data_IF_981486017769
#
_entry.id   IF_981486017769
#
_cell.length_a   1.000
_cell.length_b   1.000
_cell.length_c   1.000
_cell.angle_alpha   90.00
_cell.angle_beta   90.00
_cell.angle_gamma   90.00
#
_symmetry.space_group_name_H-M   'P 1'
#
loop_
_entity.id
_entity.type
_entity.pdbx_description
1 polymer ?
#
# COMPACT_ATOMS: atom_id res chain seq x y z
N UNK A 1 -10.26 -7.72 17.95
CA UNK A 1 -10.54 -9.20 17.85
C UNK A 1 -8.53 -10.08 17.65
N UNK A 2 -8.11 -9.07 16.27
CA UNK A 2 -6.44 -9.31 15.88
C UNK A 2 -5.54 -9.82 16.87
N UNK A 3 -5.58 -8.94 17.93
CA UNK A 3 -4.74 -9.65 18.94
C UNK A 3 -4.30 -10.57 19.97
N UNK A 4 -5.93 -11.17 19.94
CA UNK A 4 -5.68 -12.69 20.61
C UNK A 4 -4.79 -13.82 20.01
N UNK A 5 -5.29 -13.80 18.53
CA UNK A 5 -4.45 -14.86 17.83
C UNK A 5 -3.07 -14.85 17.76
N UNK A 6 -2.17 -13.87 18.22
CA UNK A 6 -0.64 -13.50 18.37
C UNK A 6 -0.37 -14.17 19.35
N UNK A 7 -1.00 -14.15 20.60
CA UNK A 7 0.05 -14.49 22.02
C UNK A 7 -0.65 -15.87 21.94
N UNK A 8 -1.43 -16.75 21.19
CA UNK A 8 -1.45 -18.07 21.63
C UNK A 8 -0.20 -18.86 20.34
N UNK A 9 0.59 -18.63 19.40
CA UNK A 9 1.29 -18.62 18.28
C UNK A 9 2.82 -18.71 18.99
N UNK A 10 3.28 -17.49 20.03
CA UNK A 10 4.08 -17.28 20.72
C UNK A 10 4.57 -18.23 21.93
N UNK A 11 2.88 -18.68 22.43
CA UNK A 11 3.27 -19.95 23.62
C UNK A 11 3.34 -21.46 23.45
N UNK A 12 2.89 -21.59 22.02
CA UNK A 12 2.93 -22.67 21.46
C UNK A 12 4.71 -22.92 20.83
N UNK A 13 5.49 -21.74 20.46
CA UNK A 13 7.43 -22.11 20.59
C UNK A 13 7.95 -21.73 21.48
N UNK A 14 7.72 -20.93 22.70
CA UNK A 14 8.27 -21.46 23.89
C UNK A 14 7.96 -22.76 24.70
N UNK A 15 7.18 -23.52 24.77
CA UNK A 15 6.47 -24.76 25.19
C UNK A 15 7.74 -25.98 24.40
N UNK A 16 7.67 -25.83 23.16
CA UNK A 16 8.44 -26.62 22.09
C UNK A 16 10.01 -26.55 22.72
N UNK A 17 10.39 -25.03 22.52
CA UNK A 17 12.03 -25.33 23.07
C UNK A 17 12.72 -25.90 24.55
N UNK A 18 11.47 -26.41 25.67
CA UNK A 18 11.63 -26.51 26.53
C UNK A 18 11.93 -28.24 27.11
N UNK A 19 11.39 -29.30 25.68
CA UNK A 19 11.32 -30.44 25.82
C UNK A 19 12.30 -31.32 24.63
N UNK A 20 13.47 -30.10 24.49
CA UNK A 20 15.10 -30.88 23.99
C UNK A 20 15.87 -30.94 24.92
N UNK A 21 15.30 -30.70 26.95
CA UNK A 21 16.50 -30.64 28.01
C UNK A 21 15.59 -32.29 28.30
N UNK A 22 14.86 -33.20 27.95
CA UNK A 22 15.08 -34.54 28.34
C UNK A 22 16.28 -34.74 28.73
N UNK A 23 16.64 -35.24 30.28
CA UNK A 23 17.61 -36.05 30.62
C UNK A 23 16.77 -37.85 30.45
N UNK A 24 17.61 -38.39 29.15
CA UNK A 24 17.61 -40.03 29.54
C UNK A 24 18.47 -40.06 30.28
N UNK A 25 18.24 -40.65 31.48
CA UNK A 25 19.49 -41.11 32.26
C UNK A 25 18.84 -42.65 32.40
N UNK A 26 19.68 -43.55 31.64
CA UNK A 26 19.61 -44.95 31.75
C UNK A 26 20.90 -45.69 31.70
N UNK A 27 21.86 -46.01 32.44
CA UNK A 27 23.02 -46.41 32.47
C UNK A 27 22.94 -48.00 31.78
N UNK A 28 24.36 -48.16 31.08
CA UNK A 28 24.87 -49.24 30.40
C UNK A 28 26.10 -49.02 30.12
N UNK A 29 26.99 -49.58 30.94
CA UNK A 29 28.42 -49.56 30.98
C UNK A 29 29.06 -49.82 29.93
N UNK A 30 29.15 -49.15 29.21
CA UNK A 30 30.05 -48.67 28.42
C UNK A 30 31.06 -46.92 27.83
N UNK A 31 30.75 -46.39 28.90
CA UNK A 31 30.71 -44.53 28.60
C UNK A 31 32.04 -44.10 28.90
N UNK A 32 33.02 -45.28 29.83
CA UNK A 32 34.23 -44.53 30.37
C UNK A 32 35.20 -45.06 29.27
N UNK A 33 35.10 -45.50 28.29
CA UNK A 33 36.20 -45.36 27.79
C UNK A 33 35.94 -44.52 26.45
N UNK A 34 34.64 -43.92 25.77
CA UNK A 34 34.24 -43.25 25.00
C UNK A 34 34.76 -41.83 25.99
N UNK A 35 34.57 -41.96 27.02
CA UNK A 35 34.33 -40.31 27.85
C UNK A 35 35.97 -40.08 28.22
N UNK A 36 36.86 -41.06 28.22
CA UNK A 36 38.34 -40.79 28.32
C UNK A 36 39.19 -40.42 26.85
N UNK A 37 38.34 -40.79 25.55
CA UNK A 37 38.58 -40.86 24.76
C UNK A 37 38.34 -38.67 24.60
N UNK A 38 37.13 -38.96 24.60
CA UNK A 38 35.96 -37.13 24.71
C UNK A 38 37.34 -36.64 25.80
N UNK A 39 38.06 -36.77 26.55
CA UNK A 39 38.61 -35.97 27.83
C UNK A 39 39.94 -35.95 27.14
N UNK A 40 41.00 -36.86 26.09
CA UNK A 40 41.52 -36.71 25.25
C UNK A 40 41.92 -36.19 24.21
N UNK A 41 40.87 -35.81 23.42
CA UNK A 41 40.63 -35.08 22.48
C UNK A 41 40.01 -33.85 23.02
N UNK A 42 39.37 -33.57 24.19
CA UNK A 42 38.97 -32.16 24.54
C UNK A 42 40.46 -31.36 25.06
N UNK A 43 41.90 -31.78 24.84
CA UNK A 43 42.81 -30.60 25.05
C UNK A 43 42.60 -30.05 23.88
N UNK A 44 42.87 -30.32 22.26
CA UNK A 44 43.56 -29.21 21.48
C UNK A 44 42.03 -28.92 20.21
N UNK A 45 41.09 -29.20 20.36
CA UNK A 45 40.30 -28.66 18.82
C UNK A 45 39.48 -27.33 19.59
N UNK A 46 40.30 -26.34 18.35
CA UNK A 46 40.03 -24.67 18.28
C UNK A 46 38.96 -25.04 17.24
N UNK A 47 38.53 -23.93 18.30
CA UNK A 47 36.42 -23.82 16.93
C UNK A 47 36.90 -22.63 16.70
N UNK A 48 37.58 -22.35 15.98
CA UNK A 48 37.99 -21.22 14.87
C UNK A 48 36.36 -20.65 13.99
N UNK A 49 35.57 -19.73 14.80
CA UNK A 49 34.53 -19.24 14.34
C UNK A 49 34.95 -17.87 13.16
N UNK A 50 34.90 -18.01 11.95
CA UNK A 50 35.12 -16.69 11.53
C UNK A 50 34.33 -15.49 12.13
N UNK A 51 34.96 -14.65 12.51
CA UNK A 51 34.94 -13.38 13.25
C UNK A 51 34.45 -12.55 11.81
N UNK A 52 34.95 -12.63 10.52
CA UNK A 52 34.29 -12.08 9.53
C UNK A 52 32.77 -12.36 9.23
N UNK A 53 32.53 -13.18 9.60
CA UNK A 53 31.06 -13.79 8.77
C UNK A 53 30.13 -12.50 9.30
N UNK A 54 29.73 -11.27 10.25
CA UNK A 54 28.92 -10.42 10.87
C UNK A 54 29.49 -9.58 9.82
N UNK A 55 30.83 -8.83 9.56
CA UNK A 55 31.61 -7.85 8.77
C UNK A 55 30.96 -8.18 7.42
N UNK A 56 31.05 -9.63 6.73
CA UNK A 56 30.69 -9.70 5.86
C UNK A 56 29.37 -9.62 4.99
N UNK A 57 28.66 -9.83 5.78
CA UNK A 57 27.37 -9.89 5.76
C UNK A 57 26.65 -8.59 5.43
N UNK A 58 27.31 -7.37 7.15
CA UNK A 58 27.00 -6.45 6.75
C UNK A 58 27.80 -5.31 5.22
N UNK A 59 28.16 -6.06 4.61
CA UNK A 59 28.97 -5.40 3.51
C UNK A 59 27.81 -5.59 2.61
N UNK A 60 27.03 -6.27 2.03
CA UNK A 60 25.90 -6.97 1.08
C UNK A 60 25.05 -5.64 1.09
N UNK A 61 24.81 -5.38 0.02
CA UNK A 61 24.06 -4.13 -0.67
C UNK A 61 22.39 -4.65 -0.46
N UNK A 62 21.72 -4.60 0.66
CA UNK A 62 20.28 -5.10 0.88
C UNK A 62 19.57 -4.26 0.15
N UNK A 63 19.75 -3.19 -0.11
CA UNK A 63 18.72 -2.45 -1.81
C UNK A 63 19.47 -2.85 -2.85
N UNK A 64 19.95 -2.74 -3.15
CA UNK A 64 20.50 -3.83 -4.64
C UNK A 64 19.50 -5.14 -4.69
N UNK A 65 19.76 -5.94 -3.53
CA UNK A 65 18.96 -7.03 -3.34
C UNK A 65 17.60 -6.71 -3.56
N UNK A 66 17.18 -6.12 -2.72
CA UNK A 66 15.66 -5.92 -2.29
C UNK A 66 15.03 -5.56 -3.17
N UNK A 67 15.53 -4.37 -3.76
CA UNK A 67 14.82 -3.34 -4.50
C UNK A 67 14.28 -3.57 -5.74
N UNK A 68 14.51 -5.06 -6.42
CA UNK A 68 13.67 -5.74 -7.65
C UNK A 68 12.95 -6.24 -7.23
N UNK A 69 12.45 -7.22 -6.17
CA UNK A 69 11.56 -7.92 -5.65
C UNK A 69 10.18 -7.28 -4.82
N UNK A 70 10.61 -6.17 -4.54
CA UNK A 70 9.99 -5.22 -3.51
C UNK A 70 8.95 -4.44 -4.10
N UNK A 71 9.35 -3.80 -5.84
CA UNK A 71 8.39 -3.26 -6.77
C UNK A 71 7.16 -4.12 -7.29
N UNK A 72 7.44 -5.39 -8.17
CA UNK A 72 6.46 -5.86 -8.31
C UNK A 72 5.45 -6.27 -7.51
N UNK A 73 6.10 -6.85 -6.40
CA UNK A 73 4.22 -7.37 -5.21
C UNK A 73 3.66 -6.15 -5.09
N UNK A 74 4.48 -5.27 -4.63
CA UNK A 74 3.63 -3.80 -4.36
C UNK A 74 2.38 -3.43 -4.87
N UNK A 75 2.92 -3.01 -6.57
CA UNK A 75 2.09 -2.71 -7.41
C UNK A 75 0.70 -3.63 -7.27
N UNK A 76 0.50 -4.72 -7.75
CA UNK A 76 0.02 -6.14 -7.70
C UNK A 76 -1.14 -5.77 -6.52
N UNK A 77 -0.18 -5.68 -5.35
CA UNK A 77 -0.99 -5.60 -3.88
C UNK A 77 -2.06 -4.35 -3.92
N UNK A 78 -1.30 -2.83 -3.93
CA UNK A 78 -1.51 -1.49 -3.90
C UNK A 78 -2.76 -1.58 -5.31
N UNK A 79 -2.81 -1.98 -6.34
CA UNK A 79 -4.03 -1.63 -7.37
C UNK A 79 -5.45 -1.75 -7.16
N UNK A 80 -5.64 -2.93 -6.24
CA UNK A 80 -6.80 -3.30 -5.69
C UNK A 80 -7.51 -3.12 -4.30
N UNK A 81 -6.43 -3.03 -4.04
CA UNK A 81 -6.69 -2.70 -2.14
C UNK A 81 -7.19 -1.62 -2.05
N UNK A 82 -6.25 -0.31 -2.27
CA UNK A 82 -6.15 1.07 -2.11
C UNK A 82 -7.28 1.49 -2.73
N UNK A 83 -7.98 1.66 -4.19
CA UNK A 83 -8.79 1.87 -4.74
C UNK A 83 -10.35 1.76 -4.14
N UNK A 84 -10.40 1.03 -3.62
CA UNK A 84 -11.61 0.25 -3.23
C UNK A 84 -11.99 1.48 -1.92
N UNK A 85 -11.14 1.37 -0.88
CA UNK A 85 -11.86 1.87 0.76
C UNK A 85 -11.62 3.37 0.41
N UNK A 86 -10.28 3.46 -0.59
CA UNK A 86 -10.99 5.60 -0.76
C UNK A 86 -11.69 6.34 -1.45
N UNK A 87 -12.54 5.23 -2.40
CA UNK A 87 -13.65 5.33 -3.16
C UNK A 87 -14.87 5.51 -2.59
N UNK A 88 -15.06 4.36 -1.36
CA UNK A 88 -16.07 4.15 -0.69
C UNK A 88 -16.20 5.28 0.47
N UNK A 89 -15.30 5.92 1.37
CA UNK A 89 -14.97 6.82 1.46
C UNK A 89 -15.56 8.25 1.60
N UNK A 90 -14.91 8.56 0.40
CA UNK A 90 -14.59 9.93 -0.55
C UNK A 90 -16.21 9.76 -0.82
N UNK A 91 -16.57 8.88 -1.24
CA UNK A 91 -17.92 9.01 -2.40
C UNK A 91 -19.19 9.56 -0.94
N UNK A 92 -18.85 8.69 0.10
CA UNK A 92 -19.77 9.54 1.42
C UNK A 92 -19.93 10.49 1.96
N UNK A 93 -18.63 11.20 1.99
CA UNK A 93 -18.28 12.62 2.21
C UNK A 93 -18.39 13.19 1.31
N UNK A 94 -17.97 13.19 0.05
CA UNK A 94 -18.59 14.58 -1.32
C UNK A 94 -19.93 14.56 -1.60
N UNK A 95 -20.59 13.29 -1.41
CA UNK A 95 -22.12 12.78 -1.84
C UNK A 95 -23.04 14.12 -0.49
N UNK A 96 -22.42 14.19 0.76
CA UNK A 96 -23.22 14.74 1.56
C UNK A 96 -22.93 15.98 1.64
N UNK A 97 -21.41 16.39 1.47
CA UNK A 97 -20.80 18.06 1.28
C UNK A 97 -21.89 19.07 0.03
N UNK A 98 -21.54 17.52 -1.33
CA UNK A 98 -22.23 18.48 -2.59
C UNK A 98 -23.58 18.47 -2.68
N UNK A 99 -24.19 17.75 -2.15
CA UNK A 99 -25.47 17.82 -2.03
C UNK A 99 -26.45 18.91 -0.86
N UNK A 100 -25.36 19.29 0.18
CA UNK A 100 -25.97 20.35 1.46
C UNK A 100 -25.42 21.91 0.49
N UNK A 101 -24.79 21.81 -0.24
CA UNK A 101 -23.83 22.73 -0.76
C UNK A 101 -24.73 23.37 -2.45
N UNK A 102 -25.09 21.61 -2.87
CA UNK A 102 -25.74 22.42 -4.12
C UNK A 102 -27.04 22.76 -3.36
N UNK A 103 -28.20 22.44 -2.71
CA UNK A 103 -29.16 22.48 -2.55
C UNK A 103 -28.99 24.32 -1.57
N UNK A 104 -28.21 24.94 -1.20
CA UNK A 104 -27.92 25.74 -0.62
C UNK A 104 -28.40 27.22 -1.51
N UNK A 105 -27.21 26.42 -2.55
CA UNK A 105 -27.30 27.64 -4.08
C UNK A 105 -28.20 27.42 -4.37
N UNK A 106 -28.92 26.89 -5.34
CA UNK A 106 -30.17 25.86 -5.41
C UNK A 106 -31.03 27.00 -5.00
N UNK A 107 -31.23 26.74 -3.45
CA UNK A 107 -32.72 27.40 -2.97
C UNK A 107 -32.50 28.87 -2.91
N UNK A 108 -31.08 29.44 -3.00
CA UNK A 108 -31.20 31.08 -3.11
C UNK A 108 -31.09 31.63 -4.26
N UNK A 109 -30.72 31.03 -5.27
CA UNK A 109 -30.96 31.28 -6.11
C UNK A 109 -32.65 31.25 -6.85
N UNK A 110 -33.14 30.01 -6.50
CA UNK A 110 -34.12 29.78 -6.94
C UNK A 110 -35.17 31.13 -6.23
N UNK A 111 -34.97 31.10 -5.05
CA UNK A 111 -35.90 31.71 -4.36
C UNK A 111 -35.82 33.57 -4.62
N UNK A 112 -34.64 33.97 -4.96
CA UNK A 112 -34.05 35.77 -5.45
C UNK A 112 -35.20 35.36 -6.53
N UNK A 113 -34.98 34.17 -7.50
CA UNK A 113 -36.36 34.36 -8.90
C UNK A 113 -37.40 34.76 -8.67
N UNK A 114 -37.57 33.69 -7.92
CA UNK A 114 -38.94 34.13 -7.49
C UNK A 114 -39.27 35.26 -7.00
N UNK A 115 -38.62 35.76 -5.97
CA UNK A 115 -39.31 37.17 -5.07
C UNK A 115 -39.48 38.45 -6.14
N UNK A 116 -38.46 38.33 -7.60
CA UNK A 116 -38.07 39.06 -8.67
C UNK A 116 -39.81 38.66 -9.59
N UNK A 117 -40.35 37.57 -9.96
CA UNK A 117 -41.01 37.37 -10.37
C UNK A 117 -42.30 37.37 -9.91
N UNK A 118 -42.56 36.99 -8.76
CA UNK A 118 -43.77 37.56 -7.47
C UNK A 118 -44.21 38.88 -7.66
N UNK A 119 -42.96 39.52 -7.31
CA UNK A 119 -43.02 40.85 -7.39
C UNK A 119 -43.60 41.92 -8.73
N UNK A 120 -43.15 40.88 -9.69
CA UNK A 120 -43.91 41.93 -11.28
C UNK A 120 -45.21 41.32 -11.27
N UNK A 121 -45.52 39.93 -11.30
CA UNK A 121 -46.78 39.36 -11.46
C UNK A 121 -48.03 40.13 -10.59
N UNK A 122 -47.56 39.95 -9.34
CA UNK A 122 -48.58 41.01 -8.06
C UNK A 122 -48.75 42.50 -8.65
N UNK A 123 -48.19 43.20 -9.31
CA UNK A 123 -47.93 44.78 -9.42
C UNK A 123 -49.66 44.98 -9.39
N UNK A 124 -50.11 44.16 -10.60
CA UNK A 124 -51.47 44.39 -11.32
C UNK A 124 -52.28 43.68 -10.23
N UNK A 125 -52.20 43.43 -9.17
CA UNK A 125 -53.43 42.49 -7.93
C UNK A 125 -54.14 43.30 -6.86
N UNK A 126 -55.36 43.09 -6.87
CA UNK A 126 -55.94 43.80 -6.24
C UNK A 126 -55.23 43.92 -4.36
N UNK A 127 -54.76 42.93 -4.25
CA UNK A 127 -54.01 42.67 -2.56
C UNK A 127 -53.03 42.18 -3.17
N UNK A 128 -52.07 43.19 -3.23
CA UNK A 128 -50.64 42.95 -3.42
C UNK A 128 -49.85 41.72 -2.51
N UNK A 129 -50.28 42.17 -1.22
CA UNK A 129 -49.42 41.17 -0.09
C UNK A 129 -50.05 39.57 -0.32
N UNK A 130 -51.69 39.40 -0.19
CA UNK A 130 -51.92 38.26 -0.38
C UNK A 130 -51.69 37.12 -1.48
N UNK A 131 -51.65 38.30 -2.75
CA UNK A 131 -50.80 37.80 -4.00
C UNK A 131 -49.04 37.37 -3.63
N UNK A 132 -48.96 38.39 -3.15
CA UNK A 132 -47.14 38.08 -2.91
C UNK A 132 -46.86 36.84 -1.70
N UNK A 133 -47.63 36.51 -0.91
CA UNK A 133 -47.46 35.31 0.15
C UNK A 133 -47.42 34.27 -0.47
N UNK A 134 -48.96 34.26 -1.22
CA UNK A 134 -49.48 32.77 -2.14
C UNK A 134 -48.51 32.30 -2.90
N UNK A 135 -47.77 33.51 -3.79
CA UNK A 135 -46.54 33.12 -4.94
C UNK A 135 -45.56 32.69 -4.77
N UNK A 136 -45.30 33.22 -3.38
CA UNK A 136 -44.01 32.83 -2.32
C UNK A 136 -44.04 31.73 -2.38
N UNK A 137 -45.18 31.07 -1.29
CA UNK A 137 -45.36 29.80 -0.61
C UNK A 137 -45.21 29.02 -1.81
N UNK A 138 -46.06 29.08 -3.19
CA UNK A 138 -46.00 27.78 -4.48
C UNK A 138 -44.20 27.78 -4.41
N UNK A 139 -43.70 29.39 -4.94
CA UNK A 139 -42.86 28.96 -5.37
C UNK A 139 -41.51 28.10 -4.60
N UNK A 140 -41.63 28.60 -3.11
CA UNK A 140 -40.66 27.58 -2.50
C UNK A 140 -41.01 26.17 -2.43
N UNK A 141 -42.22 25.90 -2.05
CA UNK A 141 -42.40 24.75 -3.08
C UNK A 141 -41.70 23.93 -3.85
N UNK A 142 -42.05 24.53 -5.09
CA UNK A 142 -41.40 24.10 -6.46
C UNK A 142 -39.86 24.22 -6.38
N UNK A 143 -39.34 25.28 -6.12
CA UNK A 143 -37.52 25.11 -5.77
C UNK A 143 -37.36 23.96 -4.95
N UNK A 144 -38.00 23.74 -4.06
CA UNK A 144 -37.30 22.55 -2.98
C UNK A 144 -37.57 21.06 -3.58
N UNK A 145 -38.27 20.99 -4.97
CA UNK A 145 -38.84 19.81 -5.38
C UNK A 145 -37.58 19.53 -6.06
N UNK A 146 -37.57 20.48 -7.12
CA UNK A 146 -36.84 21.05 -8.23
C UNK A 146 -35.13 20.99 -8.11
N UNK A 147 -34.78 21.43 -6.89
CA UNK A 147 -33.52 21.94 -6.52
C UNK A 147 -33.26 20.36 -5.84
N UNK A 148 -34.02 19.68 -4.85
CA UNK A 148 -33.51 18.18 -4.27
C UNK A 148 -32.93 17.28 -5.41
N UNK A 149 -33.86 17.21 -6.72
CA UNK A 149 -33.55 16.51 -7.73
C UNK A 149 -32.57 16.59 -8.59
N UNK A 150 -32.14 17.83 -9.16
CA UNK A 150 -30.98 18.13 -9.70
C UNK A 150 -29.54 17.84 -9.41
N UNK A 151 -30.05 18.22 -7.80
CA UNK A 151 -28.44 18.38 -7.02
C UNK A 151 -28.34 16.49 -6.89
N UNK A 152 -29.08 15.72 -6.72
CA UNK A 152 -28.05 14.50 -6.64
C UNK A 152 -27.59 14.16 -7.37
N UNK A 153 -28.82 14.21 -8.84
CA UNK A 153 -27.91 13.53 -10.08
C UNK A 153 -26.09 14.48 -10.89
N UNK A 154 -26.20 15.53 -10.40
CA UNK A 154 -24.92 16.25 -10.73
C UNK A 154 -23.96 16.16 -9.47
N UNK A 155 -24.15 15.75 -8.22
CA UNK A 155 -23.19 15.08 -7.31
C UNK A 155 -22.59 14.28 -7.41
N UNK A 156 -23.67 12.90 -8.11
CA UNK A 156 -22.73 11.46 -7.71
C UNK A 156 -22.30 11.84 -8.99
N UNK A 157 -22.08 12.51 -9.87
CA UNK A 157 -21.29 12.29 -11.26
C UNK A 157 -19.66 13.33 -10.77
N UNK A 158 -20.13 14.00 -10.19
CA UNK A 158 -19.08 15.08 -10.25
C UNK A 158 -17.68 14.44 -9.02
N UNK A 159 -18.45 13.93 -7.85
CA UNK A 159 -18.01 13.45 -6.74
C UNK A 159 -17.18 12.38 -7.12
N UNK A 160 -18.06 11.69 -8.33
CA UNK A 160 -17.33 9.98 -8.64
C UNK A 160 -16.14 10.10 -9.56
N UNK A 161 -16.39 11.08 -10.22
CA UNK A 161 -15.07 11.83 -10.66
C UNK A 161 -14.11 12.12 -10.11
N UNK A 162 -14.41 12.91 -8.97
CA UNK A 162 -13.05 13.41 -8.36
C UNK A 162 -12.39 12.72 -7.09
N UNK A 163 -13.46 12.20 -6.94
CA UNK A 163 -12.77 11.09 -5.81
C UNK A 163 -12.36 10.02 -6.46
N UNK A 164 -12.39 9.60 -7.30
CA UNK A 164 -11.37 8.58 -8.66
C UNK A 164 -10.28 9.29 -8.70
N UNK A 165 -10.05 10.62 -8.87
CA UNK A 165 -8.49 11.36 -9.18
C UNK A 165 -8.07 11.44 -8.43
N UNK A 166 -8.75 11.87 -6.99
CA UNK A 166 -7.65 11.96 -5.80
C UNK A 166 -7.20 10.60 -5.14
N UNK A 167 -8.23 9.59 -5.13
CA UNK A 167 -8.03 8.18 -4.57
C UNK A 167 -7.37 7.51 -5.47
N UNK A 168 -7.11 7.29 -6.85
CA UNK A 168 -6.01 6.73 -7.72
C UNK A 168 -5.13 7.11 -7.56
N UNK A 169 -4.49 8.44 -7.16
CA UNK A 169 -3.49 9.08 -7.14
C UNK A 169 -2.66 8.62 -5.36
N UNK A 170 -3.72 9.06 -4.33
CA UNK A 170 -3.25 8.83 -3.04
C UNK A 170 -3.22 7.45 -2.47
N UNK A 171 -3.92 6.96 -3.08
CA UNK A 171 -4.48 5.76 -2.42
C UNK A 171 -3.38 4.54 -3.07
N UNK A 172 -2.81 4.98 -4.26
CA UNK A 172 -1.58 4.62 -4.85
C UNK A 172 -0.17 4.82 -4.22
N UNK A 173 -0.27 5.99 -3.96
CA UNK A 173 0.94 6.53 -3.41
C UNK A 173 1.57 6.09 -1.99
N UNK A 174 0.31 6.45 -1.23
CA UNK A 174 0.51 5.76 -0.04
C UNK A 174 0.37 4.10 0.47
N UNK A 175 0.29 3.66 -0.80
CA UNK A 175 -0.14 2.04 -0.39
C UNK A 175 1.65 1.31 -1.03
N UNK A 176 2.08 1.93 -1.76
CA UNK A 176 2.99 1.62 -2.46
C UNK A 176 4.55 2.17 -1.25
N UNK A 177 4.34 3.30 -0.89
CA UNK A 177 5.02 3.54 0.24
C UNK A 177 5.20 2.89 1.18
N UNK A 178 4.15 2.73 1.83
CA UNK A 178 3.98 1.67 2.77
C UNK A 178 4.12 0.25 2.58
N UNK A 179 3.64 -0.43 1.94
CA UNK A 179 4.57 -1.60 1.22
C UNK A 179 6.23 -1.65 1.05
N UNK A 180 6.41 -0.63 -0.01
CA UNK A 180 7.77 -0.59 -0.08
C UNK A 180 8.95 -0.59 1.51
N UNK A 181 8.07 0.14 2.18
CA UNK A 181 8.82 0.34 3.50
C UNK A 181 8.76 -1.29 4.19
N UNK A 182 7.83 -1.68 4.67
CA UNK A 182 7.30 -3.41 5.09
C UNK A 182 8.41 -4.13 4.40
N UNK A 183 8.52 -4.13 3.06
CA UNK A 183 9.02 -5.36 1.93
C UNK A 183 10.42 -5.18 2.49
N UNK A 184 11.20 -3.84 2.06
CA UNK A 184 12.16 -3.70 2.53
C UNK A 184 12.85 -3.77 4.30
N UNK A 185 12.04 -4.02 5.05
CA UNK A 185 12.45 -4.13 6.23
C UNK A 185 12.24 -5.45 6.30
N UNK A 186 11.35 -6.41 5.78
CA UNK A 186 11.32 -7.82 5.73
C UNK A 186 12.43 -8.65 4.88
N UNK A 187 13.31 -8.00 3.53
CA UNK A 187 13.92 -8.48 2.87
C UNK A 187 15.40 -8.17 3.38
N UNK A 188 15.33 -7.36 4.27
CA UNK A 188 16.66 -6.80 4.72
C UNK A 188 16.79 -7.90 6.33
N UNK A 189 15.68 -8.59 6.79
CA UNK A 189 15.60 -9.06 8.19
C UNK A 189 16.43 -10.67 7.47
N UNK A 190 15.66 -11.08 6.18
CA UNK A 190 15.56 -12.43 5.30
C UNK A 190 17.07 -12.87 4.87
N UNK A 191 17.32 -11.62 4.18
CA UNK A 191 19.21 -11.61 4.09
C UNK A 191 19.98 -11.63 5.05
N UNK A 192 19.96 -10.92 5.94
CA UNK A 192 20.60 -10.89 7.00
C UNK A 192 20.61 -12.12 8.29
N UNK A 193 19.20 -13.09 8.14
CA UNK A 193 19.12 -14.20 8.82
C UNK A 193 19.72 -15.36 8.16
N UNK A 194 19.60 -15.37 6.97
CA UNK A 194 20.18 -16.10 5.52
C UNK A 194 21.65 -16.35 5.54
N UNK A 195 22.08 -15.23 6.01
CA UNK A 195 23.59 -14.60 5.42
C UNK A 195 24.03 -15.26 7.13
N UNK A 196 23.61 -15.25 7.88
CA UNK A 196 24.83 -15.52 9.08
C UNK A 196 23.80 -17.43 9.43
N UNK A 197 23.45 -17.95 8.20
CA UNK A 197 23.04 -19.28 8.78
C UNK A 197 23.51 -19.67 7.76
N UNK A 198 23.98 -19.40 6.56
CA UNK A 198 25.33 -20.33 6.24
C UNK A 198 26.86 -19.89 6.47
N UNK A 199 26.93 -18.61 6.89
CA UNK A 199 28.25 -18.53 7.99
C UNK A 199 28.43 -19.60 8.90
N UNK A 200 27.45 -19.85 9.39
CA UNK A 200 27.45 -20.60 10.98
C UNK A 200 27.50 -22.40 10.10
N UNK A 201 26.96 -22.40 9.33
CA UNK A 201 26.87 -23.95 8.68
C UNK A 201 28.66 -24.19 8.26
N UNK A 202 29.43 -23.07 8.59
CA UNK A 202 30.77 -23.55 7.92
C UNK A 202 31.87 -23.32 9.22
N UNK A 203 31.47 -23.37 10.28
CA UNK A 203 32.39 -23.34 11.34
C UNK A 203 32.91 -25.02 11.29
N UNK A 204 34.51 -24.86 11.20
CA UNK A 204 35.07 -26.04 11.15
C UNK A 204 35.69 -26.58 12.33
N UNK A 205 35.58 -27.37 12.77
CA UNK A 205 36.01 -27.50 13.61
C UNK A 205 37.49 -28.40 13.85
N UNK A 206 38.53 -27.39 13.88
CA UNK A 206 39.85 -28.24 13.41
C UNK A 206 40.62 -28.62 15.19
N UNK A 207 40.09 -30.08 14.97
CA UNK A 207 41.25 -30.70 15.86
C UNK A 207 42.03 -31.09 15.78
N UNK A 208 43.86 -30.71 15.92
CA UNK A 208 45.01 -30.77 16.13
C UNK A 208 45.14 -32.20 16.07
N UNK A 209 44.90 -33.17 15.40
CA UNK A 209 45.47 -34.91 15.83
C UNK A 209 46.63 -34.86 16.27
N UNK A 210 47.41 -34.00 15.26
CA UNK A 210 48.89 -34.46 15.06
C UNK A 210 49.89 -33.04 15.00
N UNK A 211 49.82 -32.21 15.85
CA UNK A 211 50.37 -30.63 16.11
C UNK A 211 51.35 -31.07 16.74
N UNK A 212 52.40 -32.17 16.61
CA UNK A 212 54.14 -31.78 16.77
C UNK A 212 53.95 -30.17 16.89
N UNK A 213 54.54 -29.68 18.22
CA UNK A 213 54.06 -28.31 18.66
C UNK A 213 55.31 -27.99 18.24
N UNK A 214 55.48 -27.63 16.86
CA UNK A 214 56.37 -26.63 16.94
C UNK A 214 56.92 -25.67 18.08
N UNK A 215 57.77 -25.27 18.38
CA UNK A 215 58.22 -25.25 19.88
C UNK A 215 57.99 -23.40 19.51
N UNK A 216 57.02 -22.66 20.54
CA UNK A 216 56.61 -21.11 20.52
C UNK A 216 57.93 -20.66 20.60
N UNK A 217 58.29 -20.12 19.68
CA UNK A 217 59.82 -19.64 19.92
C UNK A 217 59.87 -18.18 21.15
N UNK A 218 61.08 -18.48 21.83
CA UNK A 218 61.37 -17.73 23.17
C UNK A 218 60.97 -16.28 22.47
N UNK A 219 60.23 -16.02 23.76
CA UNK A 219 59.86 -14.52 23.47
C UNK A 219 60.81 -13.66 23.59
N UNK A 220 61.58 -12.99 22.76
CA UNK A 220 62.38 -12.22 22.59
C UNK A 220 63.29 -11.74 21.07
N UNK A 221 62.66 -12.58 19.95
CA UNK A 221 62.33 -11.65 18.68
C UNK A 221 61.48 -10.55 18.14
N UNK A 222 61.85 -9.63 18.31
CA UNK A 222 60.97 -8.27 18.51
C UNK A 222 60.71 -8.67 16.75
N UNK A 223 59.27 -9.13 16.49
CA UNK A 223 58.81 -8.11 15.27
C UNK A 223 58.88 -7.16 14.90
N UNK A 224 59.50 -6.54 14.18
CA UNK A 224 59.81 -5.39 13.50
C UNK A 224 58.39 -4.69 14.18
N UNK A 225 58.48 -3.33 14.68
CA UNK A 225 56.59 -3.09 14.84
C UNK A 225 56.62 -2.56 12.84
N UNK A 226 55.58 -2.57 12.30
CA UNK A 226 55.01 -1.67 11.10
C UNK A 226 55.09 -0.72 11.33
N UNK A 227 55.92 0.10 10.47
CA UNK A 227 56.20 1.58 10.31
C UNK A 227 55.29 2.52 11.15
N UNK A 228 54.99 3.25 11.80
CA UNK A 228 53.59 4.13 12.55
C UNK A 228 52.90 4.52 10.94
N UNK A 229 51.86 4.08 10.67
CA UNK A 229 51.23 4.66 9.62
C UNK A 229 51.46 6.03 9.58
N UNK A 230 51.47 6.31 8.11
CA UNK A 230 52.01 8.22 7.89
C UNK A 230 50.66 8.70 8.23
N UNK A 231 50.48 9.71 8.94
CA UNK A 231 48.91 10.09 9.49
C UNK A 231 48.73 11.10 8.49
N UNK A 232 49.27 11.35 7.53
CA UNK A 232 48.95 12.04 5.78
C UNK A 232 48.24 11.12 5.14
N UNK A 233 47.92 10.17 5.27
CA UNK A 233 47.24 9.54 4.06
C UNK A 233 45.52 9.09 4.56
N UNK A 234 45.58 9.74 6.17
CA UNK A 234 44.25 9.65 6.88
C UNK A 234 43.12 11.26 6.20
N UNK A 235 44.32 12.22 6.12
CA UNK A 235 44.08 13.35 5.67
C UNK A 235 43.65 13.59 4.15
N UNK A 236 44.16 12.77 3.41
CA UNK A 236 43.18 12.64 1.61
C UNK A 236 42.03 12.05 1.57
N UNK A 237 41.17 11.44 2.65
CA UNK A 237 39.80 10.68 2.82
C UNK A 237 38.98 11.88 3.85
N UNK A 238 38.99 12.53 3.95
CA UNK A 238 38.37 13.75 5.31
C UNK A 238 38.06 15.08 3.66
N UNK A 239 38.69 15.27 3.00
CA UNK A 239 38.36 16.31 2.00
C UNK A 239 38.25 16.40 0.33
N UNK A 240 37.17 15.15 0.25
CA UNK A 240 36.32 15.62 -1.19
C UNK A 240 35.41 16.73 -0.41
N UNK A 241 35.11 17.85 -1.46
CA UNK A 241 34.17 18.99 -0.97
C UNK A 241 33.09 17.65 -0.88
N UNK A 242 31.83 18.26 0.14
CA UNK A 242 30.36 16.96 0.38
C UNK A 242 30.06 18.04 -0.93
N UNK A 243 29.85 16.72 -2.57
CA UNK A 243 29.30 17.08 -3.27
C UNK A 243 28.01 17.01 -2.53
N UNK A 244 26.75 17.80 -2.36
CA UNK A 244 25.86 18.39 -1.86
C UNK A 244 24.85 17.14 -2.80
N UNK A 245 24.59 16.19 -1.67
CA UNK A 245 24.04 14.80 -1.79
C UNK A 245 22.85 15.09 -2.78
N UNK A 246 23.09 15.13 -4.30
CA UNK A 246 21.74 15.13 -4.65
C UNK A 246 21.66 13.27 -4.82
N UNK A 247 21.04 12.98 -3.20
CA UNK A 247 19.39 12.27 -3.35
C UNK A 247 19.09 11.63 -4.72
N UNK A 248 18.81 10.02 -5.01
CA UNK A 248 18.13 10.28 -6.44
C UNK A 248 16.54 10.35 -6.18
N UNK A 249 16.04 11.48 -5.93
CA UNK A 249 15.09 11.75 -5.82
C UNK A 249 14.81 13.13 -6.14
N UNK A 250 15.57 13.39 -6.62
CA UNK A 250 15.07 15.33 -7.26
C UNK A 250 13.53 14.92 -7.99
N UNK A 251 13.01 14.96 -7.56
CA UNK A 251 11.01 15.07 -7.65
C UNK A 251 11.39 15.58 -8.73
N UNK A 252 10.90 16.01 -10.31
CA UNK A 252 11.00 16.66 -11.44
C UNK A 252 10.60 17.83 -11.11
N UNK A 253 10.91 19.34 -10.98
CA UNK A 253 10.15 20.42 -10.25
C UNK A 253 8.61 19.72 -10.81
N UNK A 254 7.85 20.27 -10.47
CA UNK A 254 6.40 20.44 -10.81
C UNK A 254 6.24 21.20 -12.21
N UNK A 255 5.93 20.40 -12.93
CA UNK A 255 5.70 20.85 -14.71
C UNK A 255 5.40 22.63 -14.42
N UNK A 256 6.05 23.44 -14.86
CA UNK A 256 5.41 25.50 -14.13
C UNK A 256 4.30 24.99 -15.44
N UNK A 257 2.97 25.06 -14.89
CA UNK A 257 1.52 24.78 -15.38
C UNK A 257 1.42 26.61 -15.34
N UNK A 258 2.44 27.00 -15.55
CA UNK A 258 2.20 28.85 -15.57
C UNK A 258 1.75 28.92 -17.40
N UNK A 259 1.31 27.52 -18.00
CA UNK A 259 0.80 28.33 -19.12
C UNK A 259 -0.13 29.17 -18.44
N UNK A 260 -0.27 30.22 -18.83
CA UNK A 260 -1.27 31.30 -18.60
C UNK A 260 -2.88 30.77 -19.59
N UNK A 261 -3.52 31.48 -19.02
CA UNK A 261 -4.77 30.95 -20.06
C UNK A 261 -4.61 30.82 -21.15
N UNK A 262 -4.73 30.14 -21.85
CA UNK A 262 -4.57 29.55 -23.18
C UNK A 262 -5.84 29.96 -23.55
N UNK A 263 -5.76 30.78 -24.33
CA UNK A 263 -7.09 31.72 -25.35
C UNK A 263 -7.57 30.09 -25.76
N UNK A 264 -8.84 29.94 -24.98
CA UNK A 264 -9.49 28.34 -25.62
C UNK A 264 -9.97 28.18 -27.22
N UNK A 265 -8.72 27.19 -27.55
CA UNK A 265 -9.26 27.13 -28.82
C UNK A 265 -10.58 26.56 -29.06
N UNK A 266 -11.13 27.54 -30.24
CA UNK A 266 -12.24 26.92 -30.56
C UNK A 266 -12.92 25.81 -30.31
N UNK A 267 -13.51 25.31 -29.72
CA UNK A 267 -13.65 23.48 -29.50
C UNK A 267 -13.77 22.97 -31.00
N UNK A 268 -12.76 21.99 -31.58
CA UNK A 268 -13.01 21.24 -32.92
C UNK A 268 -14.82 21.11 -32.95
N UNK A 269 -15.24 21.67 -33.97
CA UNK A 269 -16.59 21.27 -34.39
C UNK A 269 -16.78 19.84 -34.56
N UNK A 270 -17.95 19.52 -34.10
CA UNK A 270 -18.27 17.79 -33.92
C UNK A 270 -18.12 17.80 -35.33
N UNK A 271 -17.64 16.29 -35.77
CA UNK A 271 -17.74 15.59 -36.70
C UNK A 271 -19.26 15.49 -36.95
N UNK A 272 -19.01 16.00 -38.46
CA UNK A 272 -20.32 16.38 -39.14
C UNK A 272 -20.78 14.83 -38.78
N UNK A 273 -22.03 14.24 -38.22
CA UNK A 273 -22.78 13.38 -37.94
C UNK A 273 -23.05 12.97 -39.41
N UNK A 274 -22.07 12.44 -40.95
CA UNK A 274 -22.43 11.62 -41.85
C UNK A 274 -23.79 10.56 -41.39
N UNK A 275 -25.40 11.40 -41.56
CA UNK A 275 -26.17 10.33 -41.56
C UNK A 275 -26.16 9.38 -41.88
N UNK A 276 -25.88 7.87 -41.06
CA UNK A 276 -25.92 6.57 -41.57
C UNK A 276 -26.72 6.61 -43.12
N UNK A 277 -26.24 5.59 -43.79
CA UNK A 277 -27.17 5.30 -45.05
C UNK A 277 -28.61 4.72 -44.48
N UNK A 278 -29.71 4.75 -44.82
CA UNK A 278 -31.14 4.30 -44.60
C UNK A 278 -30.79 3.27 -44.19
N UNK A 279 -30.91 2.15 -42.89
CA UNK A 279 -31.10 0.64 -42.81
C UNK A 279 -32.17 0.34 -43.77
N UNK A 280 -31.68 -0.57 -44.86
CA UNK A 280 -33.02 -1.98 -45.20
C UNK A 280 -33.51 -2.02 -44.37
N UNK A 281 -34.70 -2.11 -44.06
CA UNK A 281 -35.90 -2.69 -43.08
C UNK A 281 -35.61 -4.54 -43.35
N UNK A 282 -35.35 -4.75 -42.10
CA UNK A 282 -35.18 -6.33 -42.23
C UNK A 282 -36.81 -7.17 -42.49
N UNK A 283 -36.64 -7.95 -43.77
CA UNK A 283 -38.00 -8.72 -44.42
C UNK A 283 -38.26 -9.67 -43.33
N UNK A 284 -39.92 -9.55 -42.78
CA UNK A 284 -39.79 -10.52 -41.52
C UNK A 284 -39.81 -12.09 -42.17
N UNK A 285 -38.97 -12.59 -41.34
CA UNK A 285 -38.61 -14.16 -40.95
C UNK A 285 -39.80 -14.51 -40.29
N UNK A 286 -40.73 -15.60 -41.18
CA UNK A 286 -41.79 -15.95 -40.55
C UNK A 286 -41.55 -17.10 -39.06
N UNK A 287 -42.86 -17.00 -38.65
CA UNK A 287 -42.96 -17.25 -37.31
C UNK A 287 -42.44 -18.90 -36.93
N UNK A 288 -41.79 -19.69 -36.61
CA UNK A 288 -41.36 -20.42 -35.98
C UNK A 288 -41.65 -20.72 -34.14
N UNK A 289 -42.83 -21.67 -33.77
CA UNK A 289 -43.22 -21.13 -32.37
C UNK A 289 -42.31 -22.48 -31.46
N UNK A 290 -41.92 -22.09 -30.31
CA UNK A 290 -41.40 -23.20 -29.64
C UNK A 290 -42.12 -22.96 -27.91
N UNK A 291 -43.02 -23.74 -27.59
CA UNK A 291 -43.68 -23.83 -26.23
C UNK A 291 -43.01 -23.89 -25.63
N UNK A 292 -42.00 -23.47 -24.20
CA UNK A 292 -41.58 -24.73 -23.32
C UNK A 292 -42.16 -24.39 -21.97
N UNK A 293 -43.23 -24.99 -21.53
CA UNK A 293 -43.68 -24.32 -20.07
C UNK A 293 -42.61 -24.87 -19.38
N UNK A 294 -42.37 -23.20 -18.14
CA UNK A 294 -42.23 -23.23 -16.74
C UNK A 294 -42.94 -22.86 -15.82
N UNK A 295 -43.61 -23.98 -15.37
CA UNK A 295 -44.68 -23.68 -14.07
C UNK A 295 -43.48 -23.97 -12.84
N UNK A 296 -43.66 -22.81 -11.93
CA UNK A 296 -42.86 -22.86 -11.37
C UNK A 296 -43.96 -22.08 -9.99
N UNK A 297 -45.10 -22.92 -9.59
CA UNK A 297 -45.83 -22.76 -8.17
C UNK A 297 -44.84 -22.83 -7.29
N UNK A 298 -44.47 -21.88 -5.89
CA UNK A 298 -44.20 -22.08 -4.89
C UNK A 298 -44.61 -20.28 -3.77
N UNK A 299 -45.97 -20.90 -3.59
CA UNK A 299 -46.53 -20.16 -2.11
C UNK A 299 -46.13 -20.94 -0.78
N UNK A 300 -45.80 -20.54 -0.35
CA UNK A 300 -45.15 -21.26 0.96
C UNK A 300 -45.25 -20.21 2.20
N UNK A 301 -46.27 -19.78 2.69
CA UNK A 301 -46.54 -18.36 3.68
C UNK A 301 -47.04 -19.94 4.93
N UNK A 302 -46.04 -20.36 5.83
CA UNK A 302 -46.47 -20.90 7.27
C UNK A 302 -45.52 -20.68 8.14
N UNK A 303 -45.79 -19.66 8.89
CA UNK A 303 -45.64 -19.53 10.17
C UNK A 303 -46.63 -19.74 11.26
N UNK A 304 -47.60 -20.45 11.63
CA UNK A 304 -48.81 -19.93 13.11
C UNK A 304 -48.02 -19.47 13.85
N UNK A 305 -48.76 -19.16 14.88
CA UNK A 305 -48.99 -18.81 16.82
C UNK A 305 -48.47 -19.43 16.91
#
# INVERSE_FOLDING_TARGET
MLLSKFERAICAVLIGLALLVGCGSDAGDGLDESQAALAAARERCVLTARFQCPLACAAIDVDAVCGGEVGASCDADCEAAATGNCLADCGADCAIDCQANARAECGALCQQRCDGNCSTLCQGAFNRNACGSFCRDQCTGECSSRCGADSSSSCDSKCAASCQATCSVEARVGCRLRCAANARVACSAKVSANCMAECASEITLRCAADALVDPVPPPGVGVPLPPPADPDVERSRVGAPEEPFRGPYVLPPPADHDAGPKKAEPAPEPPKKETPPPKEEPKPERSGGGEDSHEGDGSGDDWEE
#
